data_IF_771810388149
#
_entry.id   IF_771810388149
#
_cell.length_a   1.000
_cell.length_b   1.000
_cell.length_c   1.000
_cell.angle_alpha   90.00
_cell.angle_beta   90.00
_cell.angle_gamma   90.00
#
_symmetry.space_group_name_H-M   'P 1'
#
loop_
_entity.id
_entity.type
_entity.pdbx_description
1 polymer ?
#
# COMPACT_ATOMS: atom_id res chain seq x y z
N UNK A 1 22.45 10.49 -1.42
CA UNK A 1 21.86 9.46 -1.71
C UNK A 1 20.17 9.87 -1.54
N UNK A 2 19.64 9.47 -2.72
CA UNK A 2 18.22 10.48 -2.43
C UNK A 2 17.03 10.02 -1.26
N UNK A 3 16.78 11.13 -0.46
CA UNK A 3 16.09 10.27 0.60
C UNK A 3 14.46 10.06 0.05
N UNK A 4 14.45 9.78 -1.15
CA UNK A 4 13.02 9.67 -1.57
C UNK A 4 12.07 9.07 -1.30
N UNK A 5 12.46 7.80 -0.94
CA UNK A 5 12.13 6.44 -0.03
C UNK A 5 12.36 6.00 1.63
N UNK A 6 12.59 7.43 2.29
CA UNK A 6 12.74 7.57 3.59
C UNK A 6 11.11 8.03 4.31
N UNK A 7 10.48 6.79 5.02
CA UNK A 7 10.00 8.05 5.76
C UNK A 7 9.77 8.96 6.55
N UNK A 8 9.73 10.42 6.91
CA UNK A 8 9.68 11.21 7.35
C UNK A 8 9.03 10.90 9.24
N UNK A 9 10.08 11.11 10.01
CA UNK A 9 10.28 10.87 11.58
C UNK A 9 8.70 12.14 11.88
N UNK A 10 8.06 11.36 12.86
CA UNK A 10 6.94 12.40 13.46
C UNK A 10 6.54 11.53 14.92
N UNK A 11 6.03 11.81 15.76
CA UNK A 11 5.16 11.53 17.13
C UNK A 11 3.97 11.02 17.03
N UNK A 12 3.28 11.16 15.40
CA UNK A 12 2.12 10.34 15.19
C UNK A 12 2.29 9.10 15.11
N UNK A 13 1.03 7.96 15.58
CA UNK A 13 1.06 7.23 15.55
C UNK A 13 0.12 6.73 13.86
N UNK A 14 1.13 5.81 13.14
CA UNK A 14 0.72 5.39 11.99
C UNK A 14 -0.01 4.06 12.20
N UNK A 15 -0.64 3.75 11.43
CA UNK A 15 -1.78 2.50 11.19
C UNK A 15 -2.33 2.63 9.81
N UNK A 16 -1.48 0.99 9.17
CA UNK A 16 -1.73 0.91 8.03
C UNK A 16 -2.73 -0.32 7.69
N UNK A 17 -3.59 -0.36 6.61
CA UNK A 17 -4.26 -1.50 6.19
C UNK A 17 -3.55 -2.08 5.12
N UNK A 18 -2.86 -3.31 4.80
CA UNK A 18 -2.53 -4.11 3.93
C UNK A 18 -3.54 -5.37 3.54
N UNK A 19 -3.08 -5.74 2.56
CA UNK A 19 -3.94 -6.88 1.87
C UNK A 19 -4.16 -6.99 0.15
N UNK A 20 -5.32 -8.32 -0.09
CA UNK A 20 -5.40 -8.56 -1.20
C UNK A 20 -6.61 -7.26 -1.81
N UNK A 21 -6.46 -7.07 -3.12
CA UNK A 21 -7.60 -6.10 -4.09
C UNK A 21 -9.09 -6.68 -3.28
N UNK A 22 -9.69 -5.45 -3.42
CA UNK A 22 -11.31 -5.62 -2.87
C UNK A 22 -11.63 -6.06 -1.65
N UNK A 23 -10.65 -5.74 -0.63
CA UNK A 23 -10.66 -5.70 0.93
C UNK A 23 -11.03 -4.84 1.92
N UNK A 24 -11.52 -3.67 1.67
CA UNK A 24 -11.99 -2.37 2.02
C UNK A 24 -10.97 -1.58 2.69
N UNK A 25 -9.70 -1.86 2.62
CA UNK A 25 -8.73 -1.10 3.50
C UNK A 25 -8.73 0.55 2.88
N UNK A 26 -9.17 0.99 1.71
CA UNK A 26 -9.37 2.56 1.21
C UNK A 26 -10.89 2.97 2.71
N UNK A 27 -11.97 1.98 2.52
CA UNK A 27 -13.16 2.29 3.26
C UNK A 27 -12.74 1.97 4.54
N UNK A 28 -11.96 1.41 5.34
CA UNK A 28 -11.47 1.49 6.82
C UNK A 28 -10.47 2.65 6.54
N UNK A 29 -9.55 3.45 6.12
CA UNK A 29 -8.63 4.08 5.82
C UNK A 29 -9.39 5.37 6.09
N UNK A 30 -10.39 5.85 5.43
CA UNK A 30 -11.26 6.92 5.36
C UNK A 30 -12.02 6.64 6.15
N UNK A 31 -12.98 6.03 6.99
CA UNK A 31 -14.16 5.77 7.74
C UNK A 31 -13.58 5.97 8.97
N UNK A 32 -12.02 5.86 9.70
CA UNK A 32 -11.05 5.65 11.14
C UNK A 32 -10.91 6.96 11.04
N UNK A 33 -10.07 7.77 9.50
CA UNK A 33 -9.79 9.15 9.77
C UNK A 33 -10.57 10.08 10.07
N UNK A 34 -11.95 9.84 9.33
CA UNK A 34 -13.32 10.76 9.58
C UNK A 34 -13.40 10.90 10.88
N UNK A 35 -13.70 9.43 11.65
CA UNK A 35 -14.10 9.49 13.00
C UNK A 35 -12.84 10.16 14.36
N UNK A 36 -11.35 9.76 13.70
CA UNK A 36 -10.80 10.40 14.61
C UNK A 36 -10.25 11.88 14.36
N UNK A 37 -11.20 12.25 13.23
CA UNK A 37 -10.90 13.67 12.74
C UNK A 37 -9.66 14.23 12.47
N UNK A 38 -9.11 12.70 11.90
CA UNK A 38 -7.75 13.26 11.08
C UNK A 38 -7.77 12.95 9.66
N UNK A 39 -6.24 12.77 9.42
CA UNK A 39 -6.37 12.60 7.44
C UNK A 39 -6.18 11.37 7.52
N UNK A 40 -5.79 10.49 5.78
CA UNK A 40 -5.50 9.55 5.70
C UNK A 40 -4.55 9.40 4.58
N UNK A 41 -3.81 8.37 4.13
CA UNK A 41 -2.95 8.24 2.63
C UNK A 41 -3.31 7.65 1.61
N UNK A 42 -3.88 7.88 0.88
CA UNK A 42 -4.29 7.14 -0.52
C UNK A 42 -3.17 6.35 -1.19
N UNK A 43 -3.78 5.17 -1.99
CA UNK A 43 -3.20 4.14 -2.48
C UNK A 43 -2.52 4.86 -3.97
N UNK A 44 -1.25 5.44 -3.90
CA UNK A 44 -0.53 6.15 -5.06
C UNK A 44 -0.66 4.82 -5.86
N UNK A 45 -0.42 3.59 -5.81
CA UNK A 45 -0.33 3.10 -7.15
C UNK A 45 -1.59 2.97 -7.79
N UNK A 46 -2.88 2.99 -7.37
CA UNK A 46 -4.15 2.87 -7.44
C UNK A 46 -4.45 4.23 -8.95
N UNK A 47 -3.89 5.51 -8.50
CA UNK A 47 -3.43 6.76 -9.14
C UNK A 47 -2.97 6.70 -10.04
N UNK A 48 -1.64 5.88 -10.14
CA UNK A 48 -0.23 6.07 -11.02
C UNK A 48 -0.86 5.07 -12.19
N UNK A 49 -1.54 3.74 -11.82
CA UNK A 49 -2.04 2.89 -12.71
C UNK A 49 -3.43 3.44 -13.77
N UNK A 50 -4.19 3.81 -12.79
CA UNK A 50 -5.33 4.24 -13.56
C UNK A 50 -4.78 5.51 -14.28
N UNK A 51 -3.50 6.58 -14.29
CA UNK A 51 -3.44 7.55 -15.13
C UNK A 51 -2.76 7.07 -16.72
N UNK A 52 -1.94 5.22 -16.00
CA UNK A 52 -1.38 4.87 -17.02
C UNK A 52 -1.91 4.46 -17.88
N UNK A 53 -3.24 3.64 -17.57
CA UNK A 53 -4.53 2.92 -18.02
C UNK A 53 -5.00 3.78 -19.28
N UNK A 54 -6.04 5.03 -18.64
CA UNK A 54 -6.70 6.33 -19.44
C UNK A 54 -5.58 6.67 -20.50
N UNK A 55 -4.13 7.04 -20.50
CA UNK A 55 -3.46 7.83 -21.67
C UNK A 55 -3.15 6.52 -22.85
N UNK A 56 -2.32 5.18 -22.17
CA UNK A 56 -1.69 4.33 -22.82
C UNK A 56 -2.38 3.01 -23.11
N UNK A 57 -3.26 2.84 -22.13
CA UNK A 57 -4.24 1.63 -22.14
C UNK A 57 -2.90 0.55 -21.43
N UNK A 58 -2.53 0.38 -20.82
CA UNK A 58 -1.26 -0.23 -20.27
C UNK A 58 -1.14 -0.58 -18.93
N UNK A 59 -0.78 -1.85 -18.30
CA UNK A 59 -1.23 -2.26 -16.86
C UNK A 59 0.10 -1.74 -16.07
N UNK A 60 0.39 -2.38 -15.04
CA UNK A 60 1.19 -2.31 -14.18
C UNK A 60 2.51 -3.16 -14.49
N UNK A 61 4.09 -2.77 -14.69
CA UNK A 61 5.21 -3.21 -15.14
C UNK A 61 6.18 -3.21 -13.86
N UNK A 62 7.22 -4.16 -13.85
CA UNK A 62 8.10 -3.53 -13.01
C UNK A 62 8.83 -2.23 -12.91
N UNK A 63 9.23 -1.63 -13.70
CA UNK A 63 9.50 -0.13 -13.93
C UNK A 63 8.84 0.93 -13.74
N UNK A 64 7.56 0.10 -12.92
CA UNK A 64 6.32 1.66 -12.14
C UNK A 64 6.13 1.72 -11.02
N UNK A 65 6.87 0.26 -10.26
CA UNK A 65 7.31 0.11 -9.03
C UNK A 65 8.03 1.16 -8.50
N UNK A 66 9.16 1.43 -8.87
CA UNK A 66 10.18 2.63 -8.32
C UNK A 66 9.23 3.96 -7.88
N UNK A 67 8.57 4.33 -9.44
CA UNK A 67 8.40 5.42 -9.20
C UNK A 67 7.05 5.28 -8.83
N UNK A 68 6.19 4.33 -8.25
CA UNK A 68 4.86 4.02 -7.39
C UNK A 68 5.55 4.13 -5.99
N UNK A 69 6.76 3.31 -5.46
CA UNK A 69 6.97 3.31 -4.29
C UNK A 69 7.09 4.77 -3.45
N UNK A 70 7.93 5.56 -4.64
CA UNK A 70 8.35 7.25 -4.32
C UNK A 70 6.81 8.22 -3.90
N UNK A 71 6.39 7.75 -4.50
CA UNK A 71 5.07 8.17 -4.69
C UNK A 71 4.49 7.91 -3.44
N UNK A 72 4.30 6.91 -3.46
CA UNK A 72 3.37 6.68 -1.71
C UNK A 72 4.34 7.15 -0.93
N UNK A 73 5.33 6.73 -0.75
CA UNK A 73 5.99 7.57 0.65
C UNK A 73 6.30 9.34 0.50
N UNK A 74 6.10 10.14 -0.67
CA UNK A 74 5.73 11.41 -0.88
C UNK A 74 4.93 11.92 -0.05
N UNK A 75 3.48 10.94 -0.57
CA UNK A 75 1.62 10.98 0.14
C UNK A 75 1.74 10.88 0.98
N UNK A 76 2.76 10.06 2.08
CA UNK A 76 2.99 9.12 3.61
C UNK A 76 3.66 10.57 4.42
N UNK A 77 4.31 11.10 3.41
CA UNK A 77 5.44 12.11 3.86
C UNK A 77 4.62 13.60 4.23
N UNK A 78 3.82 13.82 3.67
CA UNK A 78 3.10 15.05 3.42
C UNK A 78 1.53 15.10 4.16
N UNK A 79 1.05 13.84 4.31
CA UNK A 79 0.09 14.07 5.18
C UNK A 79 0.24 14.02 6.85
N UNK A 80 1.47 14.14 6.94
CA UNK A 80 2.40 14.24 8.38
C UNK A 80 1.19 15.48 9.08
N UNK A 81 1.49 16.50 8.23
CA UNK A 81 1.64 17.73 8.49
C UNK A 81 -0.11 18.08 8.83
N UNK A 82 -0.78 17.57 8.18
CA UNK A 82 -2.14 17.52 8.21
C UNK A 82 -2.93 16.45 9.23
N UNK A 83 -2.17 15.55 9.45
CA UNK A 83 -2.73 14.94 10.70
C UNK A 83 -2.86 15.18 11.70
N UNK A 84 -3.49 14.42 13.10
CA UNK A 84 -3.20 14.86 14.15
C UNK A 84 -3.58 13.79 15.07
N UNK A 85 -2.59 13.18 16.18
CA UNK A 85 -2.20 11.92 16.78
C UNK A 85 -2.04 10.67 16.45
N UNK A 86 -2.97 10.59 14.91
CA UNK A 86 -2.97 9.33 14.08
C UNK A 86 -2.93 9.47 12.80
N UNK A 87 -2.17 8.69 12.30
CA UNK A 87 -2.28 8.82 10.66
C UNK A 87 -2.34 6.94 10.12
N UNK A 88 -3.53 7.43 9.34
CA UNK A 88 -4.07 5.92 8.53
C UNK A 88 -3.87 5.87 7.16
N UNK A 89 -3.25 4.43 6.14
CA UNK A 89 -2.51 4.74 5.69
C UNK A 89 -3.40 3.48 4.66
N UNK A 90 -3.80 3.60 3.55
CA UNK A 90 -3.89 2.85 2.82
C UNK A 90 -3.12 2.87 1.33
N UNK A 91 -2.04 2.02 0.99
CA UNK A 91 -1.66 1.43 1.78
C UNK A 91 -0.36 1.81 2.28
N UNK A 92 0.85 0.85 1.55
CA UNK A 92 2.49 1.27 2.36
C UNK A 92 3.37 0.42 1.29
N UNK A 93 5.15 0.45 1.40
CA UNK A 93 6.40 -0.09 0.58
C UNK A 93 6.08 -1.69 1.08
N UNK A 94 5.66 -2.12 2.57
CA UNK A 94 5.21 -3.69 2.67
C UNK A 94 4.35 -4.27 1.20
N UNK A 95 3.24 -3.54 1.05
CA UNK A 95 2.30 -3.97 0.24
C UNK A 95 2.85 -4.41 -1.00
N UNK A 96 3.49 -2.95 -1.50
CA UNK A 96 4.13 -3.14 -2.79
C UNK A 96 5.06 -4.11 -3.11
N UNK A 97 5.84 -4.38 -1.72
CA UNK A 97 6.90 -5.36 -2.09
C UNK A 97 6.61 -6.74 -1.88
N UNK A 98 5.45 -6.99 -1.47
CA UNK A 98 4.81 -8.14 -1.37
C UNK A 98 4.30 -8.67 -2.62
N UNK A 99 3.65 -7.59 -3.48
CA UNK A 99 2.72 -7.69 -4.81
C UNK A 99 3.82 -7.70 -5.86
N UNK A 100 5.11 -6.98 -5.61
CA UNK A 100 6.20 -7.53 -6.13
C UNK A 100 6.95 -8.63 -6.28
N UNK A 101 7.08 -9.44 -5.09
CA UNK A 101 7.30 -10.83 -5.07
C UNK A 101 6.27 -11.83 -5.99
N UNK A 102 4.85 -11.40 -5.52
CA UNK A 102 3.36 -12.17 -5.98
C UNK A 102 3.56 -12.20 -7.65
N UNK A 103 3.63 -11.24 -7.90
CA UNK A 103 3.79 -10.91 -9.60
C UNK A 103 4.58 -11.07 -10.53
N UNK A 104 5.90 -11.27 -10.10
CA UNK A 104 7.42 -11.33 -10.41
C UNK A 104 7.96 -11.76 -10.17
N UNK A 105 8.17 -12.52 -8.99
CA UNK A 105 8.97 -13.39 -8.22
C UNK A 105 10.28 -12.60 -7.63
N UNK A 106 10.48 -11.54 -7.44
CA UNK A 106 11.31 -10.54 -6.94
C UNK A 106 10.68 -8.99 -6.77
N UNK A 107 11.79 -8.60 -5.51
CA UNK A 107 11.92 -7.19 -5.54
C UNK A 107 12.73 -6.40 -6.08
N UNK A 108 12.51 -5.15 -6.60
CA UNK A 108 13.79 -4.18 -6.06
C UNK A 108 14.50 -4.04 -4.94
N UNK A 109 15.72 -3.95 -4.64
CA UNK A 109 16.35 -4.21 -3.45
C UNK A 109 16.23 -2.44 -2.53
N UNK A 110 16.05 -1.45 -3.32
CA UNK A 110 15.73 -0.02 -2.71
C UNK A 110 14.24 -0.26 -2.27
N UNK A 111 13.17 -0.70 -3.04
CA UNK A 111 11.88 -1.04 -2.21
C UNK A 111 12.32 -1.98 -1.19
N UNK A 112 12.72 -3.00 -1.19
CA UNK A 112 12.72 -3.92 -0.42
C UNK A 112 12.95 -3.70 0.76
N UNK A 113 14.63 -2.41 1.23
CA UNK A 113 14.99 -2.50 2.15
C UNK A 113 14.59 -0.90 2.60
N UNK A 114 13.46 -0.22 1.69
CA UNK A 114 12.76 0.76 2.39
C UNK A 114 11.41 0.22 2.85
N UNK A 115 11.01 -0.84 2.58
CA UNK A 115 9.63 -1.73 3.46
C UNK A 115 10.17 -2.11 4.55
N UNK A 116 11.14 -2.52 4.69
CA UNK A 116 11.86 -3.04 6.02
C UNK A 116 11.78 -2.28 7.29
N UNK A 117 12.58 -1.08 6.78
CA UNK A 117 13.27 -0.32 7.18
C UNK A 117 12.09 1.22 8.05
N UNK A 118 10.69 1.02 7.29
CA UNK A 118 9.63 1.62 7.47
C UNK A 118 9.18 1.10 9.43
N UNK A 119 8.64 2.09 9.21
CA UNK A 119 7.99 1.93 11.05
C UNK A 119 6.06 1.90 11.11
N UNK A 120 4.99 1.15 11.20
CA UNK A 120 3.96 1.02 11.55
C UNK A 120 3.59 1.00 13.07
N UNK A 121 2.52 1.42 13.78
CA UNK A 121 2.68 0.71 15.00
C UNK A 121 1.48 0.32 14.82
N UNK A 122 0.94 -0.34 14.01
CA UNK A 122 -0.34 -1.18 13.57
C UNK A 122 -0.09 -0.94 12.09
N UNK A 123 -0.20 -2.75 11.51
CA UNK A 123 -0.03 -3.36 10.69
C UNK A 123 -1.34 -4.06 10.21
N UNK A 124 -2.97 -3.61 9.90
CA UNK A 124 -4.37 -4.63 9.56
C UNK A 124 -4.05 -5.45 8.17
N UNK A 125 -3.87 -6.69 8.09
CA UNK A 125 -4.13 -7.72 7.14
C UNK A 125 -5.94 -7.37 6.93
N UNK A 126 -6.20 -7.29 5.74
CA UNK A 126 -7.13 -7.19 5.66
C UNK A 126 -7.77 -8.56 4.61
N UNK A 127 -8.73 -8.84 4.97
CA UNK A 127 -9.44 -10.03 4.97
C UNK A 127 -10.43 -10.63 3.73
N UNK A 128 -10.87 -11.07 3.02
CA UNK A 128 -11.32 -11.20 1.17
C UNK A 128 -13.00 -11.81 1.79
N UNK A 129 -13.56 -11.00 2.84
CA UNK A 129 -14.85 -10.99 3.89
C UNK A 129 -15.90 -10.17 2.68
N UNK A 130 -15.49 -9.53 2.02
CA UNK A 130 -16.57 -8.61 1.11
C UNK A 130 -16.37 -8.92 -0.65
N UNK A 131 -17.25 -8.79 -1.11
CA UNK A 131 -17.35 -8.79 -2.61
C UNK A 131 -16.67 -8.45 -3.07
N UNK A 132 -15.90 -9.25 -4.00
CA UNK A 132 -14.93 -8.70 -5.20
C UNK A 132 -15.47 -7.75 -6.37
N UNK A 133 -15.00 -6.76 -6.68
CA UNK A 133 -15.45 -5.82 -7.72
C UNK A 133 -14.62 -5.53 -8.44
N UNK A 134 -15.03 -5.88 -10.33
CA UNK A 134 -14.19 -5.83 -11.25
C UNK A 134 -14.13 -4.19 -11.57
N UNK A 135 -12.42 -3.66 -12.13
CA UNK A 135 -12.45 -2.59 -13.13
C UNK A 135 -11.52 -3.02 -13.92
N UNK A 136 -11.01 -2.48 -14.23
CA UNK A 136 -9.57 -2.13 -15.21
C UNK A 136 -8.50 -2.22 -15.47
N UNK A 137 -7.99 -2.67 -13.93
CA UNK A 137 -6.94 -2.93 -13.29
C UNK A 137 -6.66 -4.25 -12.52
N UNK A 138 -8.08 -4.47 -11.75
CA UNK A 138 -7.85 -5.56 -11.02
C UNK A 138 -7.77 -6.87 -11.84
N UNK A 139 -7.37 -8.31 -11.19
CA UNK A 139 -6.97 -9.57 -12.37
C UNK A 139 -6.94 -10.33 -11.86
N UNK A 140 -7.14 -10.86 -9.93
CA UNK A 140 -6.81 -12.00 -9.37
C UNK A 140 -8.57 -12.34 -8.79
N UNK A 141 -9.81 -12.13 -9.59
CA UNK A 141 -11.37 -12.73 -8.69
C UNK A 141 -10.95 -14.11 -7.89
N UNK A 142 -10.72 -15.43 -8.82
CA UNK A 142 -10.63 -16.31 -8.27
C UNK A 142 -9.69 -16.71 -7.74
N UNK A 143 -8.00 -15.87 -7.17
CA UNK A 143 -7.27 -16.26 -6.80
C UNK A 143 -7.03 -15.78 -5.31
N UNK A 144 -7.90 -14.97 -4.77
CA UNK A 144 -8.10 -14.05 -3.17
C UNK A 144 -7.69 -15.00 -2.02
N UNK A 145 -7.59 -15.92 -2.25
CA UNK A 145 -7.36 -16.58 -0.99
C UNK A 145 -5.83 -16.89 -1.11
N UNK A 146 -5.58 -17.57 -2.35
CA UNK A 146 -4.12 -17.79 -2.64
C UNK A 146 -3.13 -16.83 -2.13
N UNK A 147 -3.78 -14.97 -2.64
CA UNK A 147 -2.95 -14.21 -2.34
C UNK A 147 -3.32 -13.46 -0.90
N UNK A 148 -4.15 -13.45 0.17
CA UNK A 148 -4.04 -13.25 0.91
C UNK A 148 -3.02 -14.48 1.90
N UNK A 149 -3.38 -15.72 1.84
CA UNK A 149 -2.32 -16.39 2.09
C UNK A 149 -0.60 -16.09 2.15
N UNK A 150 -0.54 -15.38 0.84
CA UNK A 150 0.83 -15.53 0.85
C UNK A 150 1.30 -13.95 1.30
N UNK A 151 0.59 -12.87 1.55
CA UNK A 151 0.25 -12.06 2.41
C UNK A 151 0.43 -12.08 3.38
N UNK A 152 -0.23 -13.20 4.26
CA UNK A 152 0.09 -13.65 5.42
C UNK A 152 1.40 -14.51 5.71
N UNK A 153 1.56 -15.14 5.02
CA UNK A 153 3.13 -15.90 5.16
C UNK A 153 4.34 -14.71 4.91
N UNK A 154 3.96 -13.68 4.10
CA UNK A 154 5.56 -12.66 3.96
C UNK A 154 5.29 -11.82 5.29
N UNK A 155 4.25 -11.78 5.96
CA UNK A 155 4.59 -10.96 7.57
C UNK A 155 4.49 -12.25 8.33
N UNK A 156 4.41 -13.33 8.43
CA UNK A 156 4.27 -14.14 9.37
C UNK A 156 6.49 -14.23 9.37
N UNK A 157 6.98 -14.51 8.68
CA UNK A 157 8.34 -14.57 7.91
C UNK A 157 8.81 -13.14 8.53
N UNK A 158 8.29 -12.06 9.09
CA UNK A 158 9.20 -10.97 9.37
C UNK A 158 9.40 -10.92 10.75
N UNK A 159 8.74 -12.06 11.61
CA UNK A 159 8.75 -11.58 13.01
C UNK A 159 9.69 -12.91 13.48
#
# INVERSE_FOLDING_TARGET
>A
MEKTLAQRESDLKRIVFIGPECTGKTTLSRILAERYQTVWVEEYMRTYLQHKWDTQHLTCTPDDLLPIARGQIALENKRIEQANKVLFCDTCLLELMIYSYLYYGYCDPLIEHAALAHHYDAIFLTYIDVPWQADDLRDKPYERESVFTFFQKQLDDRV
#
